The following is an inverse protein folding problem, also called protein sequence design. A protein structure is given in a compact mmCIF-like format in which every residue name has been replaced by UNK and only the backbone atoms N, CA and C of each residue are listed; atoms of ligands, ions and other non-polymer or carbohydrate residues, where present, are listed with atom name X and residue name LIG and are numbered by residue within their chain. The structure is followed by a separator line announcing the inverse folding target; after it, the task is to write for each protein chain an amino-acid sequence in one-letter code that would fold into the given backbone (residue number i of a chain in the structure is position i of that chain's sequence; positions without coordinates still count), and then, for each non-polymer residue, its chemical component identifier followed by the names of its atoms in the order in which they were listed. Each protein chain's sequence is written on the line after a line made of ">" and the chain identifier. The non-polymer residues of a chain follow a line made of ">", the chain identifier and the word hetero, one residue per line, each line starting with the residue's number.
data_IF_716915899754
#
_entry.id   IF_716915899754
#
_cell.length_a   1.000
_cell.length_b   1.000
_cell.length_c   1.000
_cell.angle_alpha   90.00
_cell.angle_beta   90.00
_cell.angle_gamma   90.00
#
_symmetry.space_group_name_H-M   'P 1'
#
loop_
_entity.id
_entity.type
_entity.pdbx_description
1 polymer ?
#
# COMPACT_ATOMS: atom_id res chain seq x y z
N UNK A 1 -0.49 -1.73 20.28
CA UNK A 1 0.58 -2.40 19.37
C UNK A 1 1.41 -2.08 18.96
N UNK A 2 2.77 -2.18 18.32
CA UNK A 2 4.06 -1.64 17.97
C UNK A 2 3.40 -1.26 16.23
N UNK A 3 4.16 -0.06 15.95
CA UNK A 3 3.88 0.48 13.89
C UNK A 3 5.03 0.27 14.01
N UNK A 4 5.07 -0.30 12.46
CA UNK A 4 6.18 -0.45 12.27
C UNK A 4 7.05 -0.27 10.03
N UNK A 5 7.59 0.41 10.25
CA UNK A 5 7.65 0.92 9.04
C UNK A 5 8.46 -0.22 8.00
N UNK A 6 7.41 0.43 7.10
CA UNK A 6 8.59 -0.58 5.65
C UNK A 6 9.10 0.24 4.77
N UNK A 7 10.17 -0.34 4.12
CA UNK A 7 10.82 -0.10 2.90
C UNK A 7 10.87 -0.53 1.99
N UNK A 8 11.63 -0.11 0.78
CA UNK A 8 11.80 -0.88 -0.18
C UNK A 8 12.13 0.37 -1.08
N UNK A 9 13.34 -0.74 -2.07
CA UNK A 9 14.17 -0.15 -2.82
C UNK A 9 13.59 0.54 -4.13
N UNK A 10 12.60 -0.97 -4.43
CA UNK A 10 11.93 -0.10 -5.80
C UNK A 10 10.82 1.22 -5.48
N UNK A 11 10.83 1.95 -4.52
CA UNK A 11 10.22 3.15 -4.35
C UNK A 11 11.19 4.32 -4.10
N UNK A 12 10.73 5.49 -4.39
CA UNK A 12 11.84 6.68 -4.06
C UNK A 12 12.22 6.37 -2.12
N UNK A 13 13.15 6.79 -2.10
CA UNK A 13 13.51 7.09 -0.44
C UNK A 13 12.83 8.15 0.29
N UNK A 14 12.65 7.99 1.14
CA UNK A 14 12.07 9.03 2.23
C UNK A 14 12.90 10.47 2.13
N UNK A 15 12.66 11.47 1.93
CA UNK A 15 13.55 12.71 1.85
C UNK A 15 12.99 13.45 3.10
N UNK A 16 12.21 12.90 3.72
CA UNK A 16 12.38 13.49 5.07
C UNK A 16 11.51 13.47 6.03
N UNK A 17 10.62 13.44 7.15
CA UNK A 17 10.47 12.47 8.29
C UNK A 17 9.40 12.39 8.18
N UNK A 18 9.07 10.94 7.13
CA UNK A 18 8.40 9.81 7.11
C UNK A 18 8.85 8.63 6.39
N UNK A 19 7.79 7.78 6.87
CA UNK A 19 8.26 6.42 6.19
C UNK A 19 7.32 5.67 5.04
N UNK A 20 8.19 5.20 4.14
CA UNK A 20 7.29 5.08 2.83
C UNK A 20 6.20 4.33 2.91
N UNK A 21 6.07 3.70 4.42
CA UNK A 21 4.66 2.90 4.84
C UNK A 21 4.64 2.91 6.25
N UNK A 22 3.68 3.09 7.06
CA UNK A 22 3.75 1.74 8.40
C UNK A 22 2.88 1.05 8.35
N UNK A 23 3.01 -0.10 8.96
CA UNK A 23 1.85 -0.89 9.33
C UNK A 23 1.76 -1.19 10.72
N UNK A 24 0.37 -1.00 10.95
CA UNK A 24 -0.23 -0.46 12.38
C UNK A 24 -1.33 -1.88 12.15
N UNK A 25 -1.02 -2.55 12.80
CA UNK A 25 -1.72 -4.34 12.95
C UNK A 25 -1.92 -4.37 11.45
N UNK A 26 -3.18 -5.11 11.27
CA UNK A 26 -3.58 -6.05 9.70
C UNK A 26 -3.36 -4.64 8.47
N UNK A 27 -3.75 -3.29 8.92
CA UNK A 27 -3.71 -1.86 8.01
C UNK A 27 -1.97 -1.71 8.12
N UNK A 28 -2.05 -1.26 6.40
CA UNK A 28 -0.62 -0.77 5.89
C UNK A 28 -1.26 0.74 5.60
N UNK A 29 -0.44 1.18 6.12
CA UNK A 29 -0.46 3.06 5.51
C UNK A 29 0.12 3.54 4.77
N UNK A 30 0.51 3.71 3.13
CA UNK A 30 1.19 3.82 2.36
C UNK A 30 1.37 5.77 2.00
N UNK A 31 2.46 6.12 2.50
CA UNK A 31 2.66 7.56 2.26
C UNK A 31 2.31 8.15 0.54
N UNK A 32 2.06 9.17 0.58
CA UNK A 32 1.62 9.81 -0.51
C UNK A 32 3.08 9.50 -1.59
N UNK A 33 2.99 9.12 -2.68
CA UNK A 33 3.94 8.46 -3.42
C UNK A 33 3.67 9.64 -5.13
N UNK A 34 5.07 10.06 -5.10
CA UNK A 34 5.31 11.05 -6.50
C UNK A 34 6.27 10.47 -7.61
N UNK A 35 6.02 10.91 -8.42
CA UNK A 35 6.20 9.98 -9.69
C UNK A 35 8.09 10.56 -10.30
N UNK A 36 8.91 9.95 -8.92
CA UNK A 36 10.04 9.99 -9.01
C UNK A 36 10.60 8.83 -9.19
N UNK A 37 11.84 8.84 -10.29
CA UNK A 37 12.33 7.71 -10.55
C UNK A 37 13.33 7.41 -9.04
N UNK A 38 13.56 6.28 -8.84
CA UNK A 38 14.31 5.48 -7.44
C UNK A 38 15.71 5.32 -7.72
N UNK A 39 16.52 5.38 -9.35
CA UNK A 39 17.42 5.34 -9.00
C UNK A 39 18.31 6.69 -9.80
N UNK A 40 17.19 7.79 -10.11
CA UNK A 40 18.07 8.72 -10.73
C UNK A 40 17.46 9.81 -9.03
N UNK A 41 16.29 9.78 -8.73
CA UNK A 41 15.61 10.78 -7.71
C UNK A 41 14.80 11.79 -8.42
N UNK A 42 14.78 11.63 -9.45
CA UNK A 42 14.47 12.87 -10.68
C UNK A 42 13.05 12.61 -10.24
N UNK A 43 12.20 13.92 -10.81
CA UNK A 43 10.78 13.79 -11.52
C UNK A 43 10.78 12.79 -13.04
N UNK A 44 10.08 11.66 -13.03
CA UNK A 44 10.06 11.82 -14.93
C UNK A 44 9.19 12.80 -15.42
N UNK A 45 9.53 12.39 -16.63
CA UNK A 45 8.79 13.06 -17.89
C UNK A 45 7.78 11.98 -18.55
N UNK A 46 6.97 12.61 -19.57
CA UNK A 46 6.16 12.03 -19.88
C UNK A 46 4.50 12.32 -19.45
N UNK A 47 4.42 13.52 -19.28
CA UNK A 47 3.05 13.84 -18.75
C UNK A 47 2.41 12.91 -17.33
N UNK A 48 1.22 12.87 -17.55
CA UNK A 48 0.49 12.42 -15.99
C UNK A 48 0.28 11.24 -16.05
N UNK A 49 0.16 10.56 -18.16
CA UNK A 49 -0.27 8.96 -17.71
C UNK A 49 0.90 8.01 -17.62
N UNK A 50 2.60 8.89 -17.86
CA UNK A 50 3.25 8.09 -17.34
C UNK A 50 3.78 8.38 -15.78
N UNK A 51 3.68 9.61 -15.50
CA UNK A 51 3.79 10.01 -14.15
C UNK A 51 2.61 8.65 -13.13
N UNK A 52 1.34 8.77 -14.05
CA UNK A 52 0.72 7.48 -13.02
C UNK A 52 0.91 6.51 -12.87
N UNK A 53 1.70 5.80 -14.43
CA UNK A 53 2.42 4.21 -14.17
C UNK A 53 3.51 4.88 -13.05
N UNK A 54 4.51 5.27 -13.36
CA UNK A 54 5.54 5.41 -12.45
C UNK A 54 4.58 5.65 -10.63
N UNK A 55 4.12 6.12 -10.48
CA UNK A 55 3.61 6.37 -9.03
C UNK A 55 2.90 5.04 -8.37
N UNK A 56 2.24 4.33 -9.44
CA UNK A 56 1.65 3.10 -8.83
C UNK A 56 2.58 2.19 -8.88
N UNK A 57 3.72 2.10 -9.65
CA UNK A 57 4.60 0.75 -9.63
C UNK A 57 5.54 1.04 -8.35
N UNK A 58 5.64 2.49 -7.73
CA UNK A 58 6.49 2.62 -6.45
C UNK A 58 5.44 2.06 -5.50
N UNK A 59 4.40 2.26 -5.40
CA UNK A 59 3.38 1.56 -4.64
C UNK A 59 3.02 0.14 -4.23
N UNK A 60 3.64 -0.39 -5.87
CA UNK A 60 3.54 -1.75 -5.75
C UNK A 60 4.68 -2.22 -4.97
N UNK A 61 6.21 -1.69 -5.47
CA UNK A 61 6.68 -2.12 -5.29
C UNK A 61 7.24 -1.66 -3.00
N UNK A 62 6.43 -0.84 -2.84
CA UNK A 62 6.29 -0.53 -0.96
C UNK A 62 5.05 -1.84 -0.44
N UNK A 63 4.13 -2.20 -1.27
CA UNK A 63 3.35 -3.32 -1.16
C UNK A 63 3.56 -4.37 -0.74
N UNK A 64 4.41 -5.00 -1.76
CA UNK A 64 5.01 -5.85 -1.77
C UNK A 64 6.18 -6.20 -0.87
N UNK A 65 6.62 -5.56 -0.47
CA UNK A 65 7.83 -5.25 0.39
C UNK A 65 6.92 -5.27 2.12
N UNK A 66 5.82 -5.26 2.07
CA UNK A 66 4.72 -5.26 2.97
C UNK A 66 4.27 -6.85 3.19
N UNK A 67 4.88 -7.63 2.10
CA UNK A 67 4.08 -9.32 1.68
C UNK A 67 2.53 -9.27 1.23
N UNK A 68 2.12 -7.98 0.52
CA UNK A 68 0.55 -7.69 -0.16
C UNK A 68 0.81 -7.70 -1.70
N UNK A 69 -0.57 -7.82 -1.94
CA UNK A 69 -0.38 -6.79 -3.41
C UNK A 69 -1.48 -6.09 -3.64
N UNK A 70 -1.24 -5.82 -4.83
CA UNK A 70 -2.43 -4.32 -5.55
C UNK A 70 -3.79 -4.97 -5.37
N UNK A 71 -3.93 -6.37 -4.84
CA UNK A 71 -5.68 -6.54 -4.58
C UNK A 71 -6.04 -6.83 -3.19
N UNK A 72 -4.88 -6.44 -2.83
CA UNK A 72 -5.10 -5.75 -0.83
C UNK A 72 -5.68 -4.61 -0.84
N UNK A 73 -5.25 -3.86 -1.24
CA UNK A 73 -5.56 -2.60 -1.75
C UNK A 73 -7.03 -1.95 -1.42
N UNK A 74 -7.46 -1.29 -0.21
CA UNK A 74 -9.01 -1.09 -0.28
C UNK A 74 -8.98 0.31 -0.32
N UNK A 75 -8.34 1.57 -0.39
CA UNK A 75 -8.41 2.87 -0.65
C UNK A 75 -7.62 3.39 -1.11
N UNK A 76 -7.39 4.61 -2.03
CA UNK A 76 -6.54 5.52 -2.87
C UNK A 76 -6.92 6.41 -2.38
N UNK A 77 -6.04 7.34 -2.34
CA UNK A 77 -6.34 9.59 -2.84
C UNK A 77 -5.74 9.17 -4.19
N UNK A 78 -5.81 10.20 -4.51
CA UNK A 78 -5.35 10.84 -5.95
C UNK A 78 -5.01 12.12 -5.74
N UNK A 79 -4.23 12.91 -5.87
CA UNK A 79 -4.41 14.66 -5.95
C UNK A 79 -3.71 14.93 -6.96
N UNK A 80 -4.36 15.47 -8.10
CA UNK A 80 -4.03 16.09 -9.47
C UNK A 80 -3.42 17.51 -9.36
N UNK A 81 -2.71 17.69 -9.88
CA UNK A 81 -2.26 19.20 -10.28
C UNK A 81 -3.15 19.73 -10.95
N UNK A 82 -3.93 19.00 -11.89
CA UNK A 82 -5.03 19.39 -13.17
C UNK A 82 -5.79 18.48 -13.42
N UNK A 83 -7.12 19.27 -12.87
CA UNK A 83 -8.15 17.68 -13.24
C UNK A 83 -8.35 17.91 -14.35
N UNK A 84 -8.35 18.53 -15.56
CA UNK A 84 -8.22 18.70 -16.73
C UNK A 84 -7.53 16.60 -17.18
N UNK A 85 -6.53 16.31 -16.47
CA UNK A 85 -5.52 15.24 -16.61
C UNK A 85 -6.46 13.77 -16.26
N UNK A 86 -7.60 13.98 -15.53
CA UNK A 86 -8.77 13.23 -14.89
C UNK A 86 -8.82 11.84 -15.89
N UNK A 87 -8.90 12.07 -16.83
CA UNK A 87 -9.74 11.01 -17.94
C UNK A 87 -8.19 10.32 -18.20
N UNK A 88 -6.74 10.78 -18.73
CA UNK A 88 -5.61 10.29 -18.72
C UNK A 88 -4.99 9.46 -17.65
N UNK A 89 -5.36 9.64 -16.47
CA UNK A 89 -4.91 9.52 -15.43
C UNK A 89 -5.74 8.41 -15.04
N UNK A 90 -6.94 8.27 -15.28
CA UNK A 90 -8.28 7.31 -15.14
C UNK A 90 -7.53 6.01 -16.32
N UNK A 91 -7.35 6.42 -17.41
CA UNK A 91 -7.37 5.20 -18.40
C UNK A 91 -5.66 4.25 -17.77
N UNK A 92 -4.48 5.23 -17.08
CA UNK A 92 -3.80 4.99 -16.77
C UNK A 92 -3.51 3.58 -15.34
N UNK A 93 -4.67 4.46 -14.80
CA UNK A 93 -4.98 3.90 -13.09
C UNK A 93 -5.60 2.44 -13.25
N UNK A 94 -6.94 2.62 -14.19
CA UNK A 94 -7.50 1.12 -14.64
C UNK A 94 -6.55 0.04 -14.85
N UNK A 95 -5.23 0.00 -15.48
CA UNK A 95 -4.63 -1.07 -15.66
C UNK A 95 -4.26 -1.84 -14.90
N UNK A 96 -4.01 -1.06 -13.96
CA UNK A 96 -3.51 -1.90 -12.27
C UNK A 96 -4.17 -2.35 -11.21
N UNK A 97 -5.71 -2.20 -11.34
CA UNK A 97 -6.69 -2.91 -10.36
C UNK A 97 -7.96 -3.67 -11.01
N UNK A 98 -8.19 -4.73 -10.72
CA UNK A 98 -8.59 -5.52 -11.29
C UNK A 98 -10.47 -5.50 -10.26
N UNK A 99 -11.06 -5.92 -10.70
CA UNK A 99 -12.34 -5.87 -9.85
C UNK A 99 -12.17 -7.22 -9.02
N UNK A 100 -13.00 -6.38 -7.16
CA UNK A 100 -13.39 -5.23 -7.08
C UNK A 100 -12.09 -4.61 -6.94
N UNK A 101 -12.45 -2.87 -7.40
CA UNK A 101 -11.16 -2.16 -7.24
C UNK A 101 -11.54 -1.08 -6.30
N UNK A 102 -10.73 -0.04 -5.28
CA UNK A 102 -10.24 0.02 -4.27
C UNK A 102 -11.10 1.66 -4.13
N UNK A 103 -11.73 1.36 -3.11
CA UNK A 103 -12.30 2.85 -2.56
C UNK A 103 -11.39 4.14 -3.15
N UNK A 104 -11.88 5.25 -3.63
CA UNK A 104 -11.37 6.38 -3.91
C UNK A 104 -11.62 7.48 -4.01
N UNK A 105 -10.53 8.69 -3.73
CA UNK A 105 -11.33 10.15 -3.68
C UNK A 105 -10.01 10.15 -4.80
N UNK A 106 -10.30 11.55 -5.64
CA UNK A 106 -9.29 12.42 -6.35
C UNK A 106 -10.00 13.55 -6.48
N UNK A 107 -9.23 14.65 -6.47
CA UNK A 107 -9.17 15.89 -5.96
C UNK A 107 -8.11 16.48 -6.98
N UNK A 108 -8.31 17.90 -6.97
CA UNK A 108 -7.16 18.80 -7.57
C UNK A 108 -6.86 19.45 -6.48
N UNK A 109 -5.21 19.68 -6.59
CA UNK A 109 -4.43 20.77 -5.37
C UNK A 109 -3.79 21.91 -5.91
N UNK A 110 -3.81 22.90 -4.85
CA UNK A 110 -2.72 23.85 -5.47
C UNK A 110 -1.49 23.31 -6.45
N UNK A 111 -0.83 22.39 -5.53
CA UNK A 111 0.35 22.36 -5.66
C UNK A 111 1.08 20.77 -4.97
N UNK A 112 2.11 19.95 -5.92
CA UNK A 112 2.63 18.97 -5.34
C UNK A 112 3.95 18.97 -5.06
N UNK A 113 4.65 17.85 -4.46
CA UNK A 113 5.76 18.56 -4.45
C UNK A 113 6.87 17.74 -5.30
N UNK A 114 7.53 18.92 -6.12
CA UNK A 114 8.75 18.87 -7.20
C UNK A 114 8.05 19.14 -8.39
N UNK A 115 6.67 19.71 -8.32
CA UNK A 115 5.92 20.05 -9.23
C UNK A 115 5.34 19.16 -10.15
N UNK A 116 5.27 17.87 -9.33
CA UNK A 116 4.46 16.29 -10.01
C UNK A 116 3.23 17.22 -10.44
N UNK A 117 2.85 16.41 -11.72
CA UNK A 117 1.02 16.79 -12.04
C UNK A 117 0.31 15.25 -10.98
N UNK A 118 0.70 14.16 -10.40
CA UNK A 118 0.18 13.41 -9.93
C UNK A 118 0.95 12.82 -8.63
N UNK A 119 0.28 13.05 -6.73
CA UNK A 119 0.62 12.16 -6.28
C UNK A 119 -0.47 11.22 -5.88
N UNK A 120 -0.55 9.56 -5.70
CA UNK A 120 -1.23 8.73 -4.98
C UNK A 120 -0.56 8.36 -3.16
N UNK A 121 -1.88 8.58 -2.40
CA UNK A 121 -1.69 7.78 -0.97
C UNK A 121 -2.54 6.14 -1.40
N UNK A 122 -2.69 5.34 -0.51
CA UNK A 122 -2.72 4.01 -0.25
C UNK A 122 -2.91 3.83 1.19
N UNK A 123 -4.05 2.64 1.39
CA UNK A 123 -4.66 2.37 2.54
C UNK A 123 -4.55 0.59 1.91
N UNK A 124 -4.00 -0.28 2.52
CA UNK A 124 -3.56 -1.69 2.11
C UNK A 124 -4.46 -2.52 3.30
N UNK A 125 -5.09 -3.54 2.92
CA UNK A 125 -5.19 -4.72 4.05
C UNK A 125 -4.36 -5.48 4.06
N UNK A 126 -3.14 -5.81 5.09
CA UNK A 126 -2.55 -6.87 4.80
C UNK A 126 -2.75 -8.18 5.08
N UNK A 127 -2.64 -9.47 4.59
CA UNK A 127 -2.79 -11.06 4.83
C UNK A 127 -2.50 -11.02 6.11
N UNK A 128 -3.39 -11.78 7.49
CA UNK A 128 -3.64 -11.73 8.35
C UNK A 128 -1.70 -12.34 8.25
N UNK A 129 -1.27 -12.01 9.60
CA UNK A 129 0.07 -12.64 9.81
C UNK A 129 -0.33 -14.23 9.67
N UNK A 130 0.91 -15.18 8.76
CA UNK A 130 0.28 -16.58 8.80
C UNK A 130 0.98 -17.45 10.13
N UNK A 131 2.02 -16.68 10.80
CA UNK A 131 2.75 -17.34 11.81
C UNK A 131 3.08 -16.71 13.35
N UNK A 132 1.63 -15.77 13.76
CA UNK A 132 1.59 -15.67 15.31
C UNK A 132 -0.04 -15.28 16.26
N UNK A 133 -1.08 -16.48 15.31
CA UNK A 133 -2.07 -16.94 16.39
C UNK A 133 -2.47 -18.42 16.30
N UNK A 134 -2.23 -19.21 17.71
CA UNK A 134 -2.91 -20.25 17.22
C UNK A 134 -4.20 -19.95 16.70
N UNK A 135 -5.60 -20.61 16.09
CA UNK A 135 -6.91 -20.37 16.14
C UNK A 135 -7.05 -20.17 17.36
N UNK A 136 -7.85 -19.18 17.57
CA UNK A 136 -8.82 -19.25 19.10
C UNK A 136 -9.87 -19.78 18.81
N UNK A 137 -10.29 -21.18 18.37
CA UNK A 137 -11.51 -22.03 18.33
C UNK A 137 -11.40 -23.22 18.32
N UNK A 138 -10.05 -23.97 19.84
CA UNK A 138 -9.42 -24.84 20.25
C UNK A 138 -9.36 -24.53 22.02
N UNK A 139 -11.09 -24.12 22.75
CA UNK A 139 -11.39 -24.62 24.03
C UNK A 139 -11.85 -25.01 23.97
N UNK A 140 -12.65 -25.93 24.21
CA UNK A 140 -13.67 -27.02 24.17
C UNK A 140 -13.96 -28.32 24.30
N UNK A 141 -12.93 -29.41 25.77
CA UNK A 141 -13.09 -30.29 26.60
C UNK A 141 -12.14 -30.74 26.95
N UNK A 142 -12.19 -29.96 28.20
CA UNK A 142 -11.37 -30.64 29.59
C UNK A 142 -12.82 -32.37 30.14
N UNK A 143 -11.61 -33.05 29.91
CA UNK A 143 -11.49 -34.28 30.26
C UNK A 143 -10.71 -35.44 30.88
N UNK A 144 -9.51 -35.00 32.17
CA UNK A 144 -9.23 -35.34 32.31
C UNK A 144 -9.62 -36.72 33.45
N UNK A 145 -9.59 -37.80 33.52
CA UNK A 145 -9.50 -38.86 34.76
C UNK A 145 -8.85 -39.85 34.66
N UNK A 146 -7.86 -40.27 35.66
CA UNK A 146 -7.34 -41.21 36.11
C UNK A 146 -6.56 -42.16 35.71
N UNK A 147 -5.49 -42.33 36.30
CA UNK A 147 -4.42 -43.04 36.57
C UNK A 147 -4.86 -44.69 36.89
N UNK A 148 -4.50 -45.85 36.59
CA UNK A 148 -5.04 -47.19 37.55
C UNK A 148 -4.71 -48.52 36.29
N UNK A 149 -3.58 -49.04 36.79
CA UNK A 149 -3.05 -50.57 37.20
C UNK A 149 -3.24 -51.43 36.13
N UNK A 150 -2.42 -52.15 35.59
CA UNK A 150 -1.98 -53.28 35.51
C UNK A 150 -3.46 -54.71 35.30
N UNK A 151 -3.18 -55.37 34.47
CA UNK A 151 -2.92 -56.74 34.59
C UNK A 151 -2.76 -57.70 32.94
#
# INVERSE_FOLDING_TARGET
>A
MARTAITSTGAPAAIGPYSQAVRAGDLLFVSGQVPIDPETGQLIDGGVAAQTHRVLRSLDAIVRAAGATFDDVVKTTVYLANMNDFVTMNRAYATWFAEPAPARAAVEVARLPKDAQIEIDAIVRLPGCPCCCPPAHALGGAGARAVGERA
#
